data_IF_321153739613
#
_entry.id   IF_321153739613
#
_cell.length_a   1.000
_cell.length_b   1.000
_cell.length_c   1.000
_cell.angle_alpha   90.00
_cell.angle_beta   90.00
_cell.angle_gamma   90.00
#
_symmetry.space_group_name_H-M   'P 1'
#
loop_
_entity.id
_entity.type
_entity.pdbx_description
1 polymer ?
#
# COMPACT_ATOMS: atom_id res chain seq x y z
N UNK A 1 -10.37 -18.93 3.79
CA UNK A 1 -10.00 -17.20 3.87
C UNK A 1 -10.40 -16.49 2.92
N UNK A 2 -10.22 -16.28 1.76
CA UNK A 2 -10.81 -15.74 0.75
C UNK A 2 -11.74 -16.32 -0.43
N UNK A 3 -12.99 -15.30 -0.42
CA UNK A 3 -13.78 -16.02 -1.74
C UNK A 3 -14.29 -14.92 -2.14
N UNK A 4 -14.19 -15.10 -3.85
CA UNK A 4 -15.09 -14.48 -4.78
C UNK A 4 -14.70 -13.36 -4.74
N UNK A 5 -13.22 -12.61 -4.56
CA UNK A 5 -12.53 -11.32 -4.65
C UNK A 5 -12.69 -11.17 -6.14
N UNK A 6 -13.44 -9.91 -6.40
CA UNK A 6 -13.06 -8.86 -7.36
C UNK A 6 -12.85 -7.43 -7.19
N UNK A 7 -11.54 -7.05 -7.88
CA UNK A 7 -11.17 -5.71 -7.13
C UNK A 7 -10.67 -5.38 -9.02
N UNK A 8 -10.29 -4.11 -9.06
CA UNK A 8 -9.24 -3.15 -9.91
C UNK A 8 -8.50 -2.46 -9.29
N UNK A 9 -7.28 -2.31 -9.45
CA UNK A 9 -6.40 -0.89 -9.53
C UNK A 9 -6.07 -0.26 -10.95
N UNK A 10 -6.81 0.74 -10.67
CA UNK A 10 -6.74 1.65 -11.92
C UNK A 10 -5.23 2.03 -11.74
N UNK A 11 -5.02 2.24 -13.10
CA UNK A 11 -3.26 3.53 -12.83
C UNK A 11 -3.45 5.10 -12.58
N UNK A 12 -2.74 4.81 -11.92
CA UNK A 12 -2.42 6.27 -11.15
C UNK A 12 -3.29 6.06 -9.84
N UNK A 13 -4.13 6.01 -9.24
CA UNK A 13 -4.76 5.74 -8.21
C UNK A 13 -4.38 4.99 -7.34
N UNK A 14 -5.45 5.88 -5.92
CA UNK A 14 -4.80 4.93 -4.79
C UNK A 14 -5.84 4.39 -4.29
N UNK A 15 -5.94 3.03 -4.30
CA UNK A 15 -6.94 1.53 -4.26
C UNK A 15 -6.49 1.84 -2.19
N UNK A 16 -7.44 1.75 -1.29
CA UNK A 16 -7.26 1.72 -0.17
C UNK A 16 -8.59 0.73 0.19
N UNK A 17 -8.00 -0.60 0.76
CA UNK A 17 -8.37 -1.67 1.26
C UNK A 17 -8.93 -1.38 2.87
N UNK A 18 -10.21 -1.43 3.34
CA UNK A 18 -10.24 -1.31 4.69
C UNK A 18 -10.84 -2.22 4.97
N UNK A 19 -10.91 -3.06 6.26
CA UNK A 19 -11.64 -4.29 7.15
C UNK A 19 -10.81 -4.71 8.55
N UNK A 20 -11.26 -5.19 9.31
CA UNK A 20 -10.87 -5.65 10.66
C UNK A 20 -9.78 -6.62 10.50
N UNK A 21 -8.85 -6.38 11.66
CA UNK A 21 -7.51 -7.87 11.65
C UNK A 21 -8.51 -9.25 11.63
N UNK A 22 -7.95 -10.12 10.68
CA UNK A 22 -7.90 -11.17 10.14
C UNK A 22 -9.35 -11.56 9.00
N UNK A 23 -9.60 -10.28 8.38
CA UNK A 23 -10.43 -10.08 7.47
C UNK A 23 -9.76 -10.58 5.87
N UNK A 24 -8.80 -10.88 5.64
CA UNK A 24 -8.07 -11.68 4.96
C UNK A 24 -7.25 -10.39 4.08
N UNK A 25 -6.92 -9.17 4.54
CA UNK A 25 -6.17 -7.90 3.80
C UNK A 25 -4.57 -8.48 3.31
N UNK A 26 -3.74 -9.09 4.40
CA UNK A 26 -2.63 -9.37 4.37
C UNK A 26 -2.79 -10.90 3.10
N UNK A 27 -3.58 -11.77 3.56
CA UNK A 27 -3.60 -12.68 2.49
C UNK A 27 -3.92 -11.93 0.87
N UNK A 28 -4.87 -11.35 0.79
CA UNK A 28 -5.02 -11.03 -0.34
C UNK A 28 -3.94 -10.57 -1.20
N UNK A 29 -3.03 -9.76 -0.22
CA UNK A 29 -1.84 -9.44 -0.87
C UNK A 29 -0.74 -9.69 -1.35
N UNK A 30 -0.75 -11.04 -0.06
CA UNK A 30 0.11 -12.24 -0.76
C UNK A 30 -0.15 -12.74 -1.82
N UNK A 31 -1.24 -13.66 -2.21
CA UNK A 31 -2.13 -13.77 -2.98
C UNK A 31 -1.54 -13.21 -4.71
N UNK A 32 -2.23 -12.00 -4.13
CA UNK A 32 -1.89 -11.13 -5.64
C UNK A 32 0.44 -10.99 -6.04
N UNK A 33 1.29 -11.20 -5.03
CA UNK A 33 2.35 -11.07 -4.73
C UNK A 33 2.73 -13.10 -5.38
N UNK A 34 1.67 -13.73 -5.65
CA UNK A 34 2.50 -15.05 -6.05
C UNK A 34 3.12 -15.50 -4.67
N UNK A 35 2.87 -15.41 -3.71
CA UNK A 35 3.47 -15.61 -2.15
C UNK A 35 2.53 -16.91 -1.64
N UNK A 36 1.21 -17.14 -2.17
CA UNK A 36 0.06 -17.87 -1.21
C UNK A 36 -0.52 -17.98 -2.56
N UNK A 37 -0.62 -19.66 -3.08
CA UNK A 37 -1.65 -20.36 -3.92
C UNK A 37 -2.99 -19.88 -3.73
N UNK A 38 -3.74 -19.77 -5.25
CA UNK A 38 -5.13 -19.35 -4.69
C UNK A 38 -5.71 -20.47 -5.75
N UNK A 39 -6.95 -21.47 -5.34
CA UNK A 39 -7.88 -22.21 -5.84
C UNK A 39 -8.55 -21.84 -7.03
N UNK A 40 -9.04 -20.53 -7.17
CA UNK A 40 -10.29 -20.27 -8.39
C UNK A 40 -9.52 -18.88 -8.69
N UNK A 41 -10.01 -18.50 -9.72
CA UNK A 41 -9.66 -16.70 -10.21
C UNK A 41 -8.24 -16.83 -11.22
N UNK A 42 -8.16 -15.56 -11.30
CA UNK A 42 -6.70 -15.26 -11.69
C UNK A 42 -6.87 -13.15 -11.58
N UNK A 43 -5.33 -13.29 -11.98
CA UNK A 43 -5.01 -11.84 -11.67
C UNK A 43 -4.47 -11.31 -13.29
N UNK A 44 -5.11 -10.12 -13.48
CA UNK A 44 -4.95 -9.93 -14.71
C UNK A 44 -4.19 -8.55 -14.90
N UNK A 45 -3.31 -8.47 -15.84
CA UNK A 45 -2.48 -7.59 -16.12
C UNK A 45 -3.03 -6.80 -17.74
N UNK A 46 -3.59 -5.71 -17.79
CA UNK A 46 -4.19 -5.50 -19.06
C UNK A 46 -4.89 -6.64 -19.82
N UNK A 47 -5.51 -7.18 -19.19
CA UNK A 47 -6.65 -8.84 -19.73
C UNK A 47 -5.71 -9.87 -19.80
N UNK A 48 -4.14 -9.75 -19.44
CA UNK A 48 -3.21 -10.85 -19.34
C UNK A 48 -3.13 -11.54 -18.31
N UNK A 49 -3.73 -13.09 -17.99
CA UNK A 49 -3.14 -13.37 -16.73
C UNK A 49 -1.63 -13.66 -16.50
N UNK A 50 -1.63 -12.64 -14.92
CA UNK A 50 0.09 -13.18 -14.48
C UNK A 50 0.23 -14.22 -14.47
N UNK A 51 -0.15 -15.73 -14.60
CA UNK A 51 0.20 -16.89 -14.35
C UNK A 51 1.04 -16.99 -15.81
N UNK A 52 1.14 -16.15 -16.67
CA UNK A 52 1.62 -16.14 -18.09
C UNK A 52 2.81 -15.76 -18.06
N UNK A 53 3.38 -15.07 -16.60
CA UNK A 53 4.62 -14.15 -16.55
C UNK A 53 5.59 -14.84 -15.93
N UNK A 54 6.77 -14.91 -16.04
CA UNK A 54 7.68 -14.99 -15.68
C UNK A 54 8.35 -14.11 -14.67
N UNK A 55 9.71 -14.87 -13.91
CA UNK A 55 9.25 -14.03 -11.92
C UNK A 55 9.83 -12.45 -12.18
N UNK A 56 10.89 -12.35 -13.13
CA UNK A 56 11.49 -10.92 -13.85
C UNK A 56 9.96 -10.06 -14.25
N UNK A 57 9.07 -10.53 -14.87
CA UNK A 57 7.89 -9.93 -15.66
C UNK A 57 7.11 -9.53 -14.61
N UNK A 58 6.76 -10.19 -13.52
CA UNK A 58 5.68 -10.42 -12.10
C UNK A 58 6.68 -9.56 -11.47
N UNK A 59 7.52 -9.34 -10.95
CA UNK A 59 8.28 -8.43 -10.04
C UNK A 59 8.18 -6.62 -10.84
N UNK A 60 7.79 -6.93 -12.39
CA UNK A 60 7.16 -5.70 -12.80
C UNK A 60 6.08 -5.17 -12.33
N UNK A 61 5.69 -5.69 -12.08
CA UNK A 61 3.79 -5.90 -11.89
C UNK A 61 3.77 -4.84 -10.60
N UNK A 62 4.38 -5.43 -9.56
CA UNK A 62 4.12 -5.24 -8.37
C UNK A 62 5.68 -5.16 -7.33
N UNK A 63 5.68 -4.24 -6.85
CA UNK A 63 6.29 -3.89 -5.35
C UNK A 63 5.63 -4.22 -3.96
N UNK A 64 6.25 -4.00 -2.83
CA UNK A 64 5.11 -4.84 -1.89
C UNK A 64 6.35 -3.68 -0.18
N UNK A 65 5.73 -3.49 0.29
CA UNK A 65 6.03 -2.76 1.40
C UNK A 65 5.12 -3.63 2.52
N UNK A 66 5.66 -4.68 3.08
CA UNK A 66 5.67 -5.17 4.19
C UNK A 66 5.03 -4.53 5.29
N UNK A 67 3.99 -5.00 6.34
CA UNK A 67 4.05 -4.61 7.98
C UNK A 67 5.04 -4.67 8.32
N UNK A 68 5.58 -3.63 9.11
CA UNK A 68 6.95 -3.36 9.51
C UNK A 68 6.93 -4.34 10.98
N UNK A 69 7.83 -5.26 11.19
CA UNK A 69 7.48 -6.16 12.56
C UNK A 69 8.83 -5.87 13.49
N UNK A 70 9.40 -6.23 14.59
CA UNK A 70 10.07 -5.97 15.42
C UNK A 70 11.26 -6.34 14.92
N UNK A 71 12.02 -7.03 14.16
CA UNK A 71 12.98 -7.80 13.69
C UNK A 71 13.55 -6.78 12.07
N UNK A 72 14.25 -5.49 12.14
CA UNK A 72 14.98 -5.34 11.35
C UNK A 72 16.08 -5.76 10.69
N UNK A 73 16.38 -5.73 9.61
CA UNK A 73 17.62 -6.09 8.92
C UNK A 73 18.91 -5.65 9.32
N UNK A 74 20.08 -5.94 9.87
CA UNK A 74 20.92 -5.13 9.85
C UNK A 74 22.33 -4.22 9.05
N UNK A 75 21.31 -3.76 8.21
CA UNK A 75 21.74 -3.17 6.75
C UNK A 75 21.11 -1.54 6.90
N UNK A 76 22.35 -0.81 6.36
CA UNK A 76 22.19 0.68 5.65
C UNK A 76 21.18 1.22 5.09
N UNK A 77 20.50 2.06 5.30
CA UNK A 77 19.34 2.98 4.48
C UNK A 77 19.23 2.77 3.14
N UNK A 78 20.98 3.03 2.84
CA UNK A 78 21.37 3.22 1.44
C UNK A 78 21.43 2.00 0.74
N UNK A 79 21.79 0.91 1.55
CA UNK A 79 21.88 -0.54 0.91
C UNK A 79 20.59 -1.35 1.04
N UNK A 80 19.41 -1.13 1.39
CA UNK A 80 17.93 -1.03 1.86
C UNK A 80 17.64 -0.45 0.73
N UNK A 81 17.67 0.76 0.24
CA UNK A 81 16.73 1.24 -1.10
C UNK A 81 17.98 0.40 -2.24
N UNK A 82 18.95 0.68 -2.70
CA UNK A 82 19.76 -0.06 -3.44
C UNK A 82 19.02 -1.31 -4.09
N UNK A 83 18.96 -2.24 -3.04
CA UNK A 83 18.04 -3.41 -3.19
C UNK A 83 16.90 -3.85 -3.79
N UNK A 84 16.17 -2.39 -4.16
CA UNK A 84 14.89 -1.82 -5.07
C UNK A 84 15.76 -2.25 -6.64
N UNK A 85 16.59 -2.58 -6.72
CA UNK A 85 17.31 -2.24 -8.41
C UNK A 85 17.18 -3.80 -8.81
N UNK A 86 17.78 -4.47 -7.73
CA UNK A 86 17.26 -6.35 -7.94
C UNK A 86 16.90 -6.26 -9.23
N UNK A 87 15.62 -6.25 -9.40
CA UNK A 87 14.85 -6.81 -10.69
C UNK A 87 15.11 -6.52 -12.25
N UNK A 88 16.31 -5.23 -11.98
CA UNK A 88 16.82 -5.04 -13.04
C UNK A 88 18.27 -5.73 -13.82
N UNK A 89 19.08 -6.01 -12.08
CA UNK A 89 20.14 -6.72 -12.56
C UNK A 89 20.11 -8.42 -12.96
N UNK A 90 20.89 -8.91 -13.32
CA UNK A 90 21.17 -10.26 -13.60
C UNK A 90 22.05 -10.97 -12.29
N UNK A 91 21.99 -11.97 -12.41
CA UNK A 91 21.66 -13.38 -11.37
C UNK A 91 23.33 -13.07 -10.29
N UNK A 92 24.13 -12.25 -11.32
CA UNK A 92 25.62 -12.41 -10.87
C UNK A 92 26.16 -10.63 -10.87
N UNK A 93 25.33 -9.86 -11.68
CA UNK A 93 25.23 -8.19 -11.09
C UNK A 93 24.96 -7.75 -9.92
N UNK A 94 26.04 -6.89 -9.50
CA UNK A 94 26.13 -5.97 -8.43
C UNK A 94 25.35 -4.86 -8.62
N UNK A 95 24.80 -3.98 -8.18
CA UNK A 95 24.68 -2.96 -8.56
C UNK A 95 25.99 -1.88 -8.30
N UNK A 96 26.15 -1.02 -9.37
CA UNK A 96 26.73 -0.10 -10.09
C UNK A 96 26.54 1.23 -9.68
N UNK A 97 27.35 2.05 -9.93
CA UNK A 97 27.56 3.62 -9.61
C UNK A 97 26.19 4.28 -10.01
N UNK A 98 25.36 3.53 -10.79
CA UNK A 98 24.66 4.36 -11.80
C UNK A 98 22.77 3.90 -10.85
N UNK A 99 23.17 2.61 -10.15
CA UNK A 99 22.10 2.29 -9.40
C UNK A 99 21.74 2.78 -7.87
N UNK A 100 23.32 3.42 -7.52
CA UNK A 100 23.74 4.26 -6.45
C UNK A 100 23.58 5.60 -7.02
N UNK A 101 23.28 6.09 -8.24
CA UNK A 101 22.86 7.55 -8.45
C UNK A 101 21.65 7.49 -8.72
N UNK A 102 20.74 6.37 -8.64
CA UNK A 102 18.93 6.78 -8.54
C UNK A 102 18.89 6.07 -7.20
N UNK A 103 19.49 5.34 -6.35
CA UNK A 103 18.94 5.11 -4.99
C UNK A 103 18.96 6.58 -4.25
N UNK A 104 20.44 7.55 -4.47
CA UNK A 104 20.51 8.57 -4.50
C UNK A 104 19.12 9.63 -4.50
N UNK A 105 19.25 9.85 -5.44
CA UNK A 105 17.81 10.76 -5.78
C UNK A 105 16.50 10.39 -5.38
N UNK A 106 16.56 9.06 -5.02
CA UNK A 106 14.69 8.35 -4.54
C UNK A 106 15.48 8.91 -2.91
N UNK A 107 16.23 8.82 -2.28
CA UNK A 107 16.82 9.41 -1.05
C UNK A 107 16.39 10.71 -0.82
N UNK A 108 16.46 11.69 -1.59
CA UNK A 108 16.22 13.21 -1.77
C UNK A 108 14.35 13.26 -1.71
N UNK A 109 14.04 12.57 -2.99
CA UNK A 109 12.91 12.73 -3.41
C UNK A 109 12.17 12.31 -2.18
N UNK A 110 12.34 11.35 -0.84
CA UNK A 110 11.70 10.84 0.20
C UNK A 110 12.20 11.62 1.46
N UNK A 111 13.29 12.72 0.94
CA UNK A 111 13.92 13.58 2.36
C UNK A 111 14.59 12.31 3.16
N UNK A 112 15.18 11.27 2.84
CA UNK A 112 15.85 10.34 3.79
C UNK A 112 17.47 10.31 3.37
N UNK A 113 17.98 11.72 2.74
CA UNK A 113 19.39 11.89 2.40
C UNK A 113 20.25 11.55 3.99
N UNK A 114 19.75 12.43 5.14
CA UNK A 114 20.46 12.73 6.11
C UNK A 114 20.35 11.20 6.69
N UNK A 115 19.83 10.07 6.88
CA UNK A 115 20.00 9.06 7.40
C UNK A 115 20.47 7.80 6.47
N UNK A 116 20.87 7.72 5.19
CA UNK A 116 21.50 7.63 4.34
C UNK A 116 22.47 6.41 4.48
N UNK A 117 23.44 6.68 5.70
CA UNK A 117 24.54 5.69 6.16
C UNK A 117 24.31 5.15 7.12
N UNK A 118 22.99 5.50 8.10
CA UNK A 118 22.72 4.82 9.51
C UNK A 118 22.11 3.27 8.96
N UNK A 119 22.31 2.51 10.26
CA UNK A 119 21.65 1.02 9.62
C UNK A 119 20.05 1.17 10.12
N UNK A 120 19.52 0.63 9.43
CA UNK A 120 17.80 0.59 9.79
C UNK A 120 16.95 0.57 11.31
N UNK A 121 17.87 -0.43 12.24
CA UNK A 121 17.54 -0.62 13.87
C UNK A 121 18.08 1.04 14.26
N UNK A 122 18.96 1.99 13.91
CA UNK A 122 19.01 3.61 14.74
C UNK A 122 18.15 4.62 13.60
N UNK A 123 17.63 4.12 13.19
CA UNK A 123 16.07 5.19 12.59
C UNK A 123 14.89 5.01 13.06
N UNK A 124 13.92 6.02 12.98
CA UNK A 124 12.70 6.19 13.61
C UNK A 124 11.70 5.57 12.94
N UNK A 125 10.61 4.52 13.04
CA UNK A 125 9.86 3.96 12.41
C UNK A 125 8.61 4.73 11.20
N UNK A 126 9.12 5.45 11.58
CA UNK A 126 8.35 6.51 10.00
C UNK A 126 9.70 7.22 9.59
N UNK A 127 10.44 6.92 9.51
CA UNK A 127 11.87 6.74 8.59
C UNK A 127 12.18 5.62 7.88
N UNK A 128 11.79 4.66 9.00
CA UNK A 128 12.40 3.24 8.30
C UNK A 128 11.09 2.94 7.65
N UNK A 129 9.79 3.23 7.58
CA UNK A 129 8.46 3.29 6.71
C UNK A 129 8.83 3.53 5.60
N UNK A 130 9.46 4.96 5.64
CA UNK A 130 9.84 5.56 4.57
C UNK A 130 10.77 5.09 4.13
N UNK A 131 11.71 4.15 4.13
CA UNK A 131 12.58 3.33 3.31
C UNK A 131 12.17 2.33 3.21
N UNK A 132 11.44 1.49 3.13
CA UNK A 132 10.86 0.30 3.15
C UNK A 132 9.68 0.99 1.63
N UNK A 133 9.03 2.10 1.38
CA UNK A 133 8.85 2.64 0.65
C UNK A 133 9.54 3.49 -0.68
N UNK A 134 10.57 4.02 0.03
CA UNK A 134 11.53 4.33 -1.27
C UNK A 134 12.41 3.10 -1.93
N UNK A 135 12.07 2.09 -1.09
CA UNK A 135 13.13 1.08 -1.79
C UNK A 135 12.03 0.47 -2.64
N UNK A 136 10.55 0.05 -2.59
CA UNK A 136 9.57 -0.41 -3.23
C UNK A 136 9.43 0.41 -4.64
N UNK A 137 9.50 2.19 -4.66
CA UNK A 137 9.68 3.02 -5.64
C UNK A 137 10.94 2.68 -6.67
N UNK A 138 11.45 2.53 -5.62
CA UNK A 138 12.91 2.54 -6.81
C UNK A 138 13.27 0.99 -7.84
N UNK A 139 12.14 -0.07 -7.19
CA UNK A 139 11.44 -1.28 -8.07
C UNK A 139 11.03 -0.05 -9.69
N UNK A 140 10.59 0.31 -9.36
CA UNK A 140 9.75 0.39 -10.89
C UNK A 140 8.49 0.05 -11.16
N UNK A 141 7.82 -0.66 -10.20
CA UNK A 141 6.96 -1.28 -10.45
C UNK A 141 5.64 -0.58 -11.05
N UNK A 142 4.62 -1.49 -11.36
CA UNK A 142 3.44 -0.54 -11.74
C UNK A 142 2.34 -0.61 -10.92
N UNK A 143 2.40 -1.23 -9.59
CA UNK A 143 1.67 -1.35 -8.71
C UNK A 143 2.86 -1.24 -7.15
N UNK A 144 2.68 -0.33 -6.51
CA UNK A 144 2.78 -0.64 -5.15
C UNK A 144 1.68 -1.39 -4.26
N UNK A 145 2.40 -2.38 -3.59
CA UNK A 145 1.30 -2.73 -2.74
C UNK A 145 2.02 -2.48 -1.09
N UNK A 146 1.11 -2.14 -0.46
CA UNK A 146 1.22 -1.75 0.94
C UNK A 146 0.83 -2.34 2.01
N UNK A 147 1.12 -3.01 3.07
CA UNK A 147 0.21 -3.55 3.50
C UNK A 147 0.38 -2.65 5.56
N UNK A 148 -0.64 -1.83 5.63
CA UNK A 148 -0.38 -1.17 6.96
C UNK A 148 -0.08 -0.20 7.59
N UNK A 149 0.65 0.41 6.44
CA UNK A 149 2.02 1.74 6.02
C UNK A 149 1.70 2.68 7.73
N UNK A 150 0.51 2.59 7.95
CA UNK A 150 0.35 4.00 8.90
C UNK A 150 0.43 3.62 10.35
N UNK A 151 0.47 1.93 10.74
CA UNK A 151 -0.01 1.20 11.93
C UNK A 151 1.19 2.30 12.91
N UNK A 152 2.07 1.85 12.80
CA UNK A 152 3.71 2.64 13.40
C UNK A 152 3.78 4.31 13.43
N UNK A 153 2.75 5.08 12.65
CA UNK A 153 2.93 6.31 12.25
C UNK A 153 2.24 7.04 13.56
N UNK A 154 2.63 7.93 13.80
CA UNK A 154 1.85 8.77 14.63
C UNK A 154 1.04 9.85 13.72
N UNK A 155 0.06 10.88 13.95
CA UNK A 155 -0.72 11.17 13.20
C UNK A 155 -0.39 12.02 12.56
N UNK A 156 0.69 13.24 12.76
CA UNK A 156 1.18 14.11 11.69
C UNK A 156 1.93 13.10 10.68
N UNK A 157 2.85 11.91 10.94
CA UNK A 157 3.32 10.88 9.86
C UNK A 157 2.65 10.30 9.12
N UNK A 158 1.31 10.02 9.53
CA UNK A 158 0.78 9.63 9.10
C UNK A 158 -0.15 10.09 7.51
N UNK A 159 -0.36 11.45 8.33
CA UNK A 159 -1.02 12.35 7.01
C UNK A 159 0.30 12.57 6.11
N UNK A 160 1.21 13.05 6.53
CA UNK A 160 2.53 13.08 5.39
C UNK A 160 2.54 11.87 5.00
N UNK A 161 3.02 10.94 5.35
CA UNK A 161 2.69 10.00 4.15
C UNK A 161 2.03 9.44 3.26
N UNK A 162 0.72 9.74 3.40
CA UNK A 162 -0.72 9.88 2.82
C UNK A 162 -0.42 10.92 1.89
N UNK A 163 0.10 12.12 1.85
CA UNK A 163 0.12 13.01 1.19
C UNK A 163 1.20 12.78 -0.17
N UNK A 164 2.76 11.90 0.44
CA UNK A 164 3.36 11.24 -0.51
C UNK A 164 2.93 10.81 -1.31
N UNK A 165 2.06 9.70 -0.93
CA UNK A 165 1.25 8.22 -1.85
C UNK A 165 0.44 9.15 -2.41
N UNK A 166 0.14 10.39 -2.63
CA UNK A 166 -1.10 11.15 -3.47
C UNK A 166 0.16 11.53 -4.61
N UNK A 167 0.99 12.21 -4.07
CA UNK A 167 2.46 12.44 -5.28
C UNK A 167 2.52 11.51 -5.98
N UNK A 168 2.89 10.61 -5.42
CA UNK A 168 3.75 9.24 -6.62
C UNK A 168 2.64 8.44 -7.24
N UNK A 169 0.42 9.02 -6.71
CA UNK A 169 -0.29 8.40 -7.29
C UNK A 169 -0.37 9.37 -8.98
N UNK A 170 -0.49 10.74 -8.36
CA UNK A 170 -0.52 12.33 -9.80
C UNK A 170 0.79 11.37 -10.80
N UNK A 171 1.83 11.19 -10.11
CA UNK A 171 3.38 11.12 -11.04
C UNK A 171 2.81 9.95 -11.92
N UNK A 172 1.61 8.97 -11.89
CA UNK A 172 1.61 7.62 -12.67
C UNK A 172 1.84 6.43 -11.64
N UNK A 173 2.10 6.32 -10.32
CA UNK A 173 2.02 5.11 -9.71
C UNK A 173 1.22 4.95 -9.10
N UNK A 174 0.64 3.41 -9.46
CA UNK A 174 -0.59 2.85 -8.61
C UNK A 174 -0.52 2.20 -7.40
N UNK A 175 -1.16 2.64 -6.48
CA UNK A 175 -1.06 2.66 -5.06
C UNK A 175 -2.47 1.34 -4.80
N UNK A 176 -1.66 0.35 -3.52
CA UNK A 176 -2.76 -0.83 -3.16
C UNK A 176 -2.49 -1.14 -2.04
N UNK A 177 -2.94 0.22 -0.94
CA UNK A 177 -3.13 0.34 0.61
C UNK A 177 -3.87 -0.50 1.57
N UNK A 178 -3.87 -1.06 2.25
CA UNK A 178 -4.24 -1.93 3.79
C UNK A 178 -4.53 -0.52 5.06
N UNK A 179 -5.55 -0.18 5.05
CA UNK A 179 -5.50 0.43 6.29
C UNK A 179 -6.78 0.41 7.24
N UNK A 180 -6.59 0.56 8.59
CA UNK A 180 -7.81 0.33 9.44
C UNK A 180 -8.83 1.78 9.29
N UNK A 181 -7.93 2.86 9.68
CA UNK A 181 -8.63 3.82 9.56
C UNK A 181 -9.73 4.36 8.30
N UNK A 182 -11.37 4.05 8.17
CA UNK A 182 -11.87 5.06 7.11
C UNK A 182 -11.99 5.99 6.82
N UNK A 183 -11.42 7.47 8.28
CA UNK A 183 -11.61 8.39 7.88
C UNK A 183 -10.22 8.76 6.82
N UNK A 184 -9.08 8.18 6.87
CA UNK A 184 -7.91 8.28 6.12
C UNK A 184 -7.88 7.85 5.18
N UNK A 185 -9.35 6.72 4.64
CA UNK A 185 -9.23 6.51 3.41
C UNK A 185 -10.28 7.10 2.68
N UNK A 186 -11.44 7.94 3.27
CA UNK A 186 -12.24 8.57 2.53
C UNK A 186 -11.85 10.08 2.40
N UNK A 187 -10.27 10.42 3.18
CA UNK A 187 -9.92 11.33 2.61
C UNK A 187 -8.86 11.67 1.78
N UNK A 188 -8.50 10.22 1.23
CA UNK A 188 -7.21 10.28 0.55
C UNK A 188 -7.50 9.11 -0.44
N UNK A 189 -8.29 7.87 -0.13
CA UNK A 189 -8.28 6.95 -1.61
C UNK A 189 -9.00 7.78 -2.82
N UNK A 190 -8.79 7.11 -3.78
CA UNK A 190 -9.51 7.37 -4.79
C UNK A 190 -10.54 5.90 -5.05
N UNK A 191 -10.56 5.11 -4.84
CA UNK A 191 -11.29 3.60 -4.65
C UNK A 191 -11.18 3.19 -3.60
N UNK A 192 -11.98 2.64 -2.83
CA UNK A 192 -12.34 2.12 -1.02
C UNK A 192 -12.88 0.91 -1.35
N UNK A 193 -12.43 0.20 -0.85
CA UNK A 193 -12.75 -1.56 -1.18
C UNK A 193 -12.99 -1.92 0.20
N UNK A 194 -13.97 -2.43 1.16
CA UNK A 194 -14.50 -2.80 2.57
C UNK A 194 -14.52 -4.73 2.11
N UNK A 195 -13.13 -5.10 3.06
CA UNK A 195 -12.87 -6.39 3.32
C UNK A 195 -13.74 -7.02 4.12
N UNK A 196 -14.74 -7.84 4.14
CA UNK A 196 -15.38 -8.60 5.69
C UNK A 196 -15.44 -9.88 5.23
N UNK A 197 -14.98 -11.11 6.79
CA UNK A 197 -14.89 -12.20 6.00
C UNK A 197 -14.32 -12.57 4.84
N UNK A 198 -13.65 -12.35 4.31
CA UNK A 198 -12.88 -12.68 3.18
C UNK A 198 -13.58 -12.18 1.80
N UNK A 199 -14.63 -11.67 2.03
CA UNK A 199 -15.44 -11.23 0.77
C UNK A 199 -14.97 -10.11 0.23
N UNK A 200 -15.26 -9.27 -0.63
CA UNK A 200 -15.58 -7.50 -0.63
C UNK A 200 -16.92 -7.38 -0.32
N UNK A 201 -16.98 -6.83 0.79
CA UNK A 201 -18.44 -6.39 0.78
C UNK A 201 -18.84 -5.29 0.33
N UNK A 202 -18.02 -4.24 0.03
CA UNK A 202 -18.41 -3.09 -0.85
C UNK A 202 -16.97 -2.46 -1.44
N UNK A 203 -17.45 -1.63 -2.41
CA UNK A 203 -16.42 -0.88 -3.93
C UNK A 203 -17.20 0.72 -3.69
N UNK A 204 -16.54 1.66 -2.47
CA UNK A 204 -16.92 2.68 -2.63
C UNK A 204 -16.04 3.81 -3.30
N UNK A 205 -16.24 4.48 -4.42
CA UNK A 205 -15.80 5.46 -5.79
C UNK A 205 -15.43 7.09 -4.82
N UNK A 206 -14.42 7.51 -4.79
CA UNK A 206 -14.21 9.21 -4.60
C UNK A 206 -15.56 9.90 -5.14
N UNK A 207 -15.20 9.57 -6.31
CA UNK A 207 -16.38 10.30 -7.22
C UNK A 207 -18.11 10.26 -7.04
N UNK A 208 -18.68 9.54 -6.29
CA UNK A 208 -19.60 8.76 -6.11
C UNK A 208 -20.34 9.76 -4.79
N UNK A 209 -21.73 10.32 -5.52
CA UNK A 209 -22.38 11.06 -3.96
C UNK A 209 -22.78 10.29 -2.85
N UNK A 210 -22.67 11.14 -2.09
CA UNK A 210 -23.07 10.27 -0.22
C UNK A 210 -22.06 9.36 -0.09
N UNK A 211 -20.62 9.70 -0.10
CA UNK A 211 -19.55 7.95 -0.43
C UNK A 211 -19.19 8.85 1.39
N UNK A 212 -19.87 9.31 2.00
CA UNK A 212 -19.11 9.53 3.77
C UNK A 212 -20.33 9.08 4.24
N UNK A 213 -21.59 8.87 4.07
CA UNK A 213 -22.39 8.23 4.52
C UNK A 213 -22.57 6.90 4.04
N UNK A 214 -22.29 6.56 3.26
CA UNK A 214 -21.92 5.09 2.52
C UNK A 214 -21.46 4.43 3.00
N UNK A 215 -20.42 4.76 3.53
CA UNK A 215 -19.33 4.25 4.39
C UNK A 215 -19.73 3.95 5.63
N UNK A 216 -20.27 4.77 6.79
CA UNK A 216 -20.96 5.41 7.60
C UNK A 216 -22.19 4.03 7.94
N UNK A 217 -22.58 3.94 6.73
CA UNK A 217 -23.64 2.55 6.77
C UNK A 217 -23.26 1.58 6.53
N UNK A 218 -21.98 1.51 5.75
CA UNK A 218 -21.44 -0.39 5.64
C UNK A 218 -20.98 -0.77 7.14
N UNK A 219 -20.22 0.55 7.64
CA UNK A 219 -19.60 0.45 8.94
C UNK A 219 -20.59 -0.07 10.20
N UNK A 220 -21.75 0.21 9.86
CA UNK A 220 -22.95 0.15 10.94
C UNK A 220 -23.47 -1.23 10.20
N UNK A 221 -23.47 -1.44 9.26
CA UNK A 221 -23.86 -2.94 8.82
C UNK A 221 -22.84 -4.37 9.71
N UNK A 222 -21.96 -3.85 9.12
CA UNK A 222 -20.69 -4.93 9.71
C UNK A 222 -20.56 -4.66 11.23
N UNK A 223 -20.39 -3.92 11.71
CA UNK A 223 -19.71 -3.35 13.12
C UNK A 223 -20.85 -3.62 14.47
N UNK A 224 -21.68 -3.28 13.60
CA UNK A 224 -23.08 -2.75 14.77
C UNK A 224 -23.49 -1.05 14.49
N UNK A 225 -24.70 -0.76 15.31
CA UNK A 225 -24.82 0.61 14.92
C UNK A 225 -23.84 1.87 15.76
N UNK A 226 -22.71 1.00 15.75
CA UNK A 226 -21.97 2.28 16.74
C UNK A 226 -21.46 3.84 15.73
N UNK A 227 -21.61 3.57 14.64
CA UNK A 227 -20.89 5.01 14.02
C UNK A 227 -21.86 6.00 13.56
N UNK A 228 -21.36 7.47 13.63
CA UNK A 228 -22.13 8.17 12.74
C UNK A 228 -21.37 9.13 11.69
N UNK A 229 -22.21 9.75 10.96
CA UNK A 229 -21.09 11.12 10.25
C UNK A 229 -21.51 12.26 11.16
N UNK A 230 -20.36 12.44 11.66
CA UNK A 230 -20.13 14.06 11.97
C UNK A 230 -19.64 15.14 11.23
N UNK A 231 -20.53 16.06 10.75
CA UNK A 231 -20.32 16.78 9.94
C UNK A 231 -21.37 16.43 8.59
N UNK A 232 -21.05 16.97 7.15
CA UNK A 232 -22.00 16.57 6.16
C UNK A 232 -20.84 15.93 5.22
N UNK A 233 -21.75 15.44 4.02
CA UNK A 233 -20.85 14.67 3.45
C UNK A 233 -19.83 14.46 2.49
N UNK A 234 -18.85 16.19 2.00
CA UNK A 234 -17.97 16.65 1.58
C UNK A 234 -16.69 16.53 2.71
N UNK A 235 -17.12 16.93 3.85
CA UNK A 235 -15.80 17.37 4.95
C UNK A 235 -16.00 16.22 6.04
N UNK A 236 -17.12 15.81 6.26
CA UNK A 236 -17.60 14.82 7.54
C UNK A 236 -16.48 13.73 7.54
N UNK A 237 -16.60 13.36 8.74
CA UNK A 237 -16.22 12.00 9.38
C UNK A 237 -16.65 11.13 10.52
N UNK A 238 -16.12 9.87 10.18
CA UNK A 238 -16.66 8.97 10.74
C UNK A 238 -16.57 9.07 12.42
N UNK A 239 -17.31 8.87 13.13
CA UNK A 239 -17.21 8.79 14.98
C UNK A 239 -18.22 7.52 15.17
N UNK A 240 -17.29 7.10 16.38
CA UNK A 240 -17.69 6.09 17.33
C UNK A 240 -18.86 6.73 17.95
N UNK A 241 -20.40 6.28 18.60
CA UNK A 241 -21.27 6.68 19.20
C UNK A 241 -21.12 5.50 20.06
N UNK A 242 -21.06 6.04 21.20
CA UNK A 242 -22.06 5.87 22.75
C UNK A 242 -22.91 5.37 22.80
#
# INVERSE_FOLDING_TARGET
>A
VLHDISLTIPKGRIVMMLGENGSGKTTLMKAMLDKLPFVQGDILRKQESLRKLNEKQRAACFSYVPQIKEMVADIKVMDCIVAGCTRRLSLFEVPDAKEYAKANAVLKKFQLAHIKDKYLHEISGGELQMTYVARAFLQDSEVIIMDEPCTYLDFQHQHLFLQQAKQLAQQGTSLFISIHDPNLALQYADDIYILHEGRIYTHLKKEEPFLRRRCCECYNTIYGKHFALAGDDSSGYLVWKE
#
